data_IF_435668406734
#
_entry.id   IF_435668406734
#
_cell.length_a   1.000
_cell.length_b   1.000
_cell.length_c   1.000
_cell.angle_alpha   90.00
_cell.angle_beta   90.00
_cell.angle_gamma   90.00
#
_symmetry.space_group_name_H-M   'P 1'
#
loop_
_entity.id
_entity.type
_entity.pdbx_description
1 polymer ?
#
# COMPACT_ATOMS: atom_id res chain seq x y z
N UNK A 1 -2.09 29.47 1.63
CA UNK A 1 -1.04 28.89 0.76
C UNK A 1 -0.01 27.56 0.59
N UNK A 2 0.49 27.45 2.16
CA UNK A 2 1.16 25.96 2.39
C UNK A 2 -0.14 24.86 2.73
N UNK A 3 -0.71 25.74 3.13
CA UNK A 3 -2.35 25.06 3.84
C UNK A 3 -2.72 24.22 3.22
N UNK A 4 -3.63 24.36 1.63
CA UNK A 4 -4.43 23.90 0.38
C UNK A 4 -3.61 22.73 0.24
N UNK A 5 -2.20 22.60 0.09
CA UNK A 5 -1.48 21.67 -0.50
C UNK A 5 -1.23 20.73 0.68
N UNK A 6 -1.04 20.99 2.11
CA UNK A 6 -0.97 20.18 3.41
C UNK A 6 -2.26 19.31 3.44
N UNK A 7 -3.66 20.15 3.21
CA UNK A 7 -4.63 19.40 3.21
C UNK A 7 -4.75 18.32 2.07
N UNK A 8 -4.53 18.72 1.23
CA UNK A 8 -4.27 17.56 -0.34
C UNK A 8 -3.94 16.58 -0.11
N UNK A 9 -2.61 16.92 0.70
CA UNK A 9 -1.73 15.34 0.94
C UNK A 9 -2.57 14.77 2.26
N UNK A 10 -3.35 15.18 2.98
CA UNK A 10 -4.10 14.79 4.30
C UNK A 10 -5.31 13.76 4.34
N UNK A 11 -6.04 14.76 3.73
CA UNK A 11 -7.57 14.53 3.78
C UNK A 11 -7.67 13.25 2.89
N UNK A 12 -7.59 12.78 1.86
CA UNK A 12 -7.40 11.69 1.21
C UNK A 12 -7.05 10.61 2.17
N UNK A 13 -5.68 10.36 2.86
CA UNK A 13 -5.65 9.48 3.60
C UNK A 13 -6.55 9.62 4.85
N UNK A 14 -6.94 10.72 5.31
CA UNK A 14 -8.17 10.60 7.08
C UNK A 14 -9.54 9.44 6.15
N UNK A 15 -10.08 9.63 5.06
CA UNK A 15 -10.87 9.33 4.14
C UNK A 15 -10.25 8.04 3.88
N UNK A 16 -9.67 7.30 3.48
CA UNK A 16 -9.12 6.26 3.42
C UNK A 16 -9.21 5.70 4.79
N UNK A 17 -8.41 5.87 5.84
CA UNK A 17 -8.24 5.31 7.19
C UNK A 17 -10.10 5.18 7.45
N UNK A 18 -10.87 6.75 7.96
CA UNK A 18 -12.06 6.43 8.16
C UNK A 18 -13.16 5.16 7.35
N UNK A 19 -13.03 5.08 6.23
CA UNK A 19 -13.43 4.06 5.22
C UNK A 19 -13.29 2.75 5.73
N UNK A 20 -12.04 2.09 5.76
CA UNK A 20 -11.87 0.94 6.04
C UNK A 20 -11.98 0.46 7.70
N UNK A 21 -11.76 1.68 8.79
CA UNK A 21 -12.25 1.25 9.90
C UNK A 21 -13.86 1.28 10.00
N UNK A 22 -14.69 1.82 9.18
CA UNK A 22 -16.19 1.84 8.96
C UNK A 22 -16.39 -0.01 8.39
N UNK A 23 -15.46 -1.06 7.98
CA UNK A 23 -15.90 -2.12 7.90
C UNK A 23 -15.81 -2.61 8.45
N UNK A 24 -15.00 -2.52 9.69
CA UNK A 24 -14.71 -2.80 11.38
C UNK A 24 -15.96 -3.30 12.39
N UNK A 25 -16.54 -4.07 12.10
CA UNK A 25 -17.98 -3.75 12.55
C UNK A 25 -18.27 -4.25 13.30
N UNK A 26 -17.28 -5.77 13.83
CA UNK A 26 -17.72 -6.92 14.62
C UNK A 26 -17.20 -6.57 15.91
N UNK A 27 -15.52 -7.24 15.88
CA UNK A 27 -14.69 -6.68 16.86
C UNK A 27 -13.77 -5.64 16.67
N UNK A 28 -14.29 -4.44 16.79
CA UNK A 28 -13.53 -3.27 16.32
C UNK A 28 -12.04 -3.50 16.84
N UNK A 29 -11.14 -3.54 16.08
CA UNK A 29 -9.88 -3.14 16.61
C UNK A 29 -9.11 -1.82 17.43
N UNK A 30 -8.58 -1.39 18.60
CA UNK A 30 -8.12 -0.17 19.04
C UNK A 30 -7.47 0.46 18.41
N UNK A 31 -7.88 1.57 18.63
CA UNK A 31 -7.52 2.76 17.71
C UNK A 31 -6.04 3.14 17.95
N UNK A 32 -5.27 2.68 19.10
CA UNK A 32 -3.87 3.01 19.66
C UNK A 32 -3.21 1.71 18.86
N UNK A 33 -3.58 0.63 18.35
CA UNK A 33 -2.65 -0.46 17.54
C UNK A 33 -3.06 0.42 16.45
N UNK A 34 -3.94 1.03 15.34
CA UNK A 34 -4.28 1.15 14.44
C UNK A 34 -3.36 2.35 14.19
N UNK A 35 -3.36 3.34 15.21
CA UNK A 35 -2.27 4.63 15.22
C UNK A 35 -0.88 4.03 15.14
N UNK A 36 -0.44 2.86 16.01
CA UNK A 36 1.32 2.28 16.58
C UNK A 36 1.52 2.04 14.43
N UNK A 37 0.73 1.45 13.55
CA UNK A 37 0.69 0.42 12.40
C UNK A 37 0.59 1.83 11.48
N UNK A 38 0.06 2.68 11.62
CA UNK A 38 0.03 3.93 10.71
C UNK A 38 1.05 4.60 11.14
N UNK A 39 2.49 4.41 12.05
CA UNK A 39 3.29 5.39 12.71
C UNK A 39 4.82 4.49 12.26
N UNK A 40 4.68 2.96 12.57
CA UNK A 40 5.86 2.20 11.26
C UNK A 40 5.18 2.82 10.00
N UNK A 41 4.70 2.85 9.43
CA UNK A 41 4.04 3.06 8.07
C UNK A 41 5.40 4.29 7.74
N UNK A 42 4.34 5.89 8.25
CA UNK A 42 5.46 6.75 8.71
C UNK A 42 6.72 6.69 8.96
N UNK A 43 7.17 5.96 9.41
CA UNK A 43 8.79 5.66 9.70
C UNK A 43 9.36 5.18 8.35
N UNK A 44 8.89 3.46 8.22
CA UNK A 44 9.19 3.29 6.96
C UNK A 44 9.48 3.68 5.57
N UNK A 45 8.63 4.71 5.30
CA UNK A 45 8.88 5.41 3.92
C UNK A 45 10.49 6.34 3.83
N UNK A 46 10.85 6.72 5.14
CA UNK A 46 11.96 7.18 5.18
C UNK A 46 12.78 6.47 4.55
N UNK A 47 12.63 5.48 5.71
CA UNK A 47 13.64 4.09 5.02
C UNK A 47 14.13 3.26 3.37
N UNK A 48 12.78 3.82 2.85
CA UNK A 48 12.28 3.20 1.93
C UNK A 48 12.72 4.00 0.77
N UNK A 49 12.67 5.56 1.08
CA UNK A 49 13.52 6.22 0.26
C UNK A 49 14.55 6.64 -0.01
N UNK A 50 15.16 6.26 1.00
CA UNK A 50 16.74 6.15 1.14
C UNK A 50 17.08 4.82 0.11
N UNK A 51 17.05 3.30 0.33
CA UNK A 51 17.00 2.48 -0.35
C UNK A 51 16.37 3.17 -1.79
N UNK A 52 15.64 3.45 -1.98
CA UNK A 52 15.40 3.44 -3.67
C UNK A 52 16.34 4.51 -3.95
N UNK A 53 16.80 5.42 -3.81
CA UNK A 53 17.77 6.86 -3.95
C UNK A 53 18.77 5.76 -4.02
N UNK A 54 19.36 4.55 -3.31
CA UNK A 54 20.38 3.98 -2.90
C UNK A 54 20.49 2.85 -4.56
N UNK A 55 19.56 2.47 -4.75
CA UNK A 55 19.12 1.56 -6.15
C UNK A 55 19.42 2.59 -7.22
N UNK A 56 18.57 3.85 -7.38
CA UNK A 56 18.69 4.72 -8.38
C UNK A 56 20.15 4.71 -8.95
N UNK A 57 21.15 5.26 -7.96
CA UNK A 57 22.26 5.08 -8.44
C UNK A 57 23.32 3.98 -8.74
N UNK A 58 22.82 3.20 -8.92
CA UNK A 58 23.17 1.69 -9.49
C UNK A 58 22.37 1.05 -10.94
N UNK A 59 21.46 2.04 -11.59
CA UNK A 59 21.02 1.80 -12.54
C UNK A 59 21.32 2.06 -13.33
N UNK A 60 21.79 1.11 -14.50
CA UNK A 60 22.48 1.16 -15.72
C UNK A 60 21.69 0.58 -16.81
N UNK A 61 20.41 0.49 -16.52
CA UNK A 61 19.67 0.61 -17.45
C UNK A 61 18.86 1.42 -18.40
N UNK A 62 18.27 1.35 -19.53
CA UNK A 62 17.78 2.62 -20.39
C UNK A 62 16.88 2.00 -20.98
N UNK A 63 15.84 3.07 -21.36
CA UNK A 63 14.44 2.98 -22.30
C UNK A 63 13.35 2.04 -21.40
N UNK A 64 13.04 0.78 -21.96
CA UNK A 64 11.72 0.44 -21.52
C UNK A 64 12.42 -0.84 -20.19
N UNK A 65 13.71 -1.41 -20.70
CA UNK A 65 14.48 -1.85 -19.11
C UNK A 65 14.99 -1.09 -18.06
N UNK A 66 14.74 0.30 -17.97
CA UNK A 66 15.11 1.13 -17.09
C UNK A 66 13.37 1.09 -16.18
N UNK A 67 12.42 1.40 -17.07
CA UNK A 67 10.96 1.55 -16.59
C UNK A 67 10.46 0.27 -15.65
N UNK A 68 11.27 -1.18 -16.48
CA UNK A 68 10.72 -2.38 -15.54
C UNK A 68 11.88 -2.06 -14.11
N UNK A 69 12.79 -1.51 -13.98
CA UNK A 69 13.92 -1.49 -13.19
C UNK A 69 13.24 -0.77 -12.09
N UNK A 70 12.91 0.45 -12.48
CA UNK A 70 12.42 1.22 -11.73
C UNK A 70 10.98 1.24 -10.77
N UNK A 71 10.12 0.46 -11.93
CA UNK A 71 8.92 0.32 -11.00
C UNK A 71 9.00 -1.32 -10.54
N UNK A 72 9.41 -2.34 -10.96
CA UNK A 72 9.56 -3.72 -9.80
C UNK A 72 10.33 -3.68 -9.15
N UNK A 73 11.57 -3.33 -9.21
CA UNK A 73 13.16 -3.04 -8.52
C UNK A 73 13.04 -2.37 -7.24
N UNK A 74 13.17 -0.95 -8.09
CA UNK A 74 13.26 -0.29 -6.97
C UNK A 74 12.07 0.29 -6.18
N UNK A 75 10.61 1.03 -6.83
CA UNK A 75 9.39 0.86 -6.40
C UNK A 75 8.52 -0.47 -5.84
N UNK A 76 8.55 -1.10 -6.86
CA UNK A 76 7.35 -2.84 -6.16
C UNK A 76 8.24 -3.66 -5.00
N UNK A 77 9.62 -3.83 -5.34
CA UNK A 77 9.85 -4.77 -4.62
C UNK A 77 10.60 -3.97 -3.17
N UNK A 78 10.85 -2.70 -3.50
CA UNK A 78 11.40 -2.18 -2.26
C UNK A 78 10.19 -1.87 -1.05
N UNK A 79 9.06 -0.85 -1.70
CA UNK A 79 8.26 -0.85 -0.86
C UNK A 79 7.91 -1.71 -0.19
N UNK A 80 6.90 -2.64 -1.32
CA UNK A 80 6.14 -3.77 -0.80
C UNK A 80 6.68 -4.50 -0.07
N UNK A 81 8.07 -4.91 -0.58
CA UNK A 81 9.18 -5.94 0.60
C UNK A 81 9.42 -5.40 1.85
N UNK A 82 10.11 -4.41 2.04
CA UNK A 82 10.00 -3.62 3.24
C UNK A 82 8.26 -3.53 4.30
N UNK A 83 7.51 -3.26 3.32
CA UNK A 83 6.37 -3.26 4.16
C UNK A 83 6.22 -4.25 4.67
N UNK A 84 6.44 -5.62 3.71
CA UNK A 84 6.23 -6.96 4.31
C UNK A 84 6.62 -7.28 5.49
N UNK A 85 8.10 -6.92 5.19
CA UNK A 85 9.20 -7.53 6.40
C UNK A 85 8.55 -6.99 8.00
N UNK A 86 8.28 -5.94 7.83
CA UNK A 86 7.94 -5.41 8.96
C UNK A 86 6.68 -5.71 9.70
N UNK A 87 5.66 -5.63 8.69
CA UNK A 87 3.99 -6.25 9.20
C UNK A 87 4.06 -7.40 9.74
N UNK A 88 4.24 -8.37 8.56
CA UNK A 88 4.45 -9.95 8.85
C UNK A 88 4.64 -10.43 10.46
N UNK A 89 5.97 -10.12 10.84
CA UNK A 89 6.41 -10.27 12.36
C UNK A 89 5.53 -9.57 13.08
N UNK A 90 4.78 -8.27 13.04
CA UNK A 90 4.70 -7.32 13.65
C UNK A 90 3.33 -8.30 14.01
N UNK A 91 2.02 -8.15 12.80
CA UNK A 91 1.10 -9.23 12.90
C UNK A 91 1.09 -10.67 13.71
N UNK A 92 1.31 -11.12 13.00
CA UNK A 92 1.44 -12.33 13.89
C UNK A 92 1.75 -12.31 15.22
N UNK A 93 2.57 -11.83 16.03
CA UNK A 93 2.20 -10.81 17.21
C UNK A 93 1.39 -10.57 17.76
N UNK A 94 0.19 -9.74 17.00
CA UNK A 94 -0.44 -9.16 17.35
C UNK A 94 -1.31 -9.75 18.01
N UNK A 95 -1.48 -9.15 19.08
CA UNK A 95 -2.84 -10.43 20.56
C UNK A 95 -4.04 -9.84 19.54
N UNK A 96 -4.55 -8.66 19.46
CA UNK A 96 -5.75 -8.41 18.84
C UNK A 96 -5.92 -8.80 17.19
N UNK A 97 -5.13 -9.33 16.77
CA UNK A 97 -5.47 -10.15 15.32
C UNK A 97 -6.34 -11.38 15.59
N UNK A 98 -7.53 -11.31 15.90
CA UNK A 98 -8.56 -12.45 16.04
C UNK A 98 -9.24 -12.63 14.69
N UNK A 99 -9.22 -12.05 13.67
CA UNK A 99 -10.21 -12.18 12.45
C UNK A 99 -9.31 -12.11 11.11
N UNK A 100 -9.87 -12.30 10.16
CA UNK A 100 -9.34 -12.11 8.74
C UNK A 100 -9.61 -10.69 8.33
N UNK A 101 -10.69 -10.02 8.06
CA UNK A 101 -10.91 -8.46 8.60
C UNK A 101 -9.60 -7.67 9.02
N UNK A 102 -9.14 -8.23 10.63
CA UNK A 102 -7.90 -7.35 11.03
C UNK A 102 -6.87 -7.01 10.29
N UNK A 103 -6.32 -8.07 9.35
CA UNK A 103 -4.73 -8.36 8.77
C UNK A 103 -5.23 -7.60 7.58
N UNK A 104 -5.76 -7.33 7.33
CA UNK A 104 -6.49 -5.90 6.08
C UNK A 104 -6.01 -4.68 6.75
N UNK A 105 -6.75 -4.47 8.07
CA UNK A 105 -7.06 -3.30 8.39
C UNK A 105 -6.05 -2.44 9.16
N UNK A 106 -5.37 -3.39 9.27
CA UNK A 106 -3.62 -3.09 10.04
C UNK A 106 -3.16 -2.70 8.83
N UNK A 107 -2.47 -3.81 7.55
CA UNK A 107 -1.82 -3.47 6.57
C UNK A 107 -2.55 -2.63 5.95
N UNK A 108 -3.31 -1.97 5.86
CA UNK A 108 -4.14 -0.68 5.54
C UNK A 108 -4.05 0.25 5.97
N UNK A 109 -3.81 0.73 7.93
CA UNK A 109 -2.95 1.55 8.18
C UNK A 109 -1.50 1.28 8.24
N UNK A 110 -0.97 0.77 8.00
CA UNK A 110 0.29 0.96 7.84
C UNK A 110 1.00 1.83 6.30
N UNK A 111 0.01 1.05 5.65
CA UNK A 111 0.33 2.16 3.69
C UNK A 111 -0.15 3.24 3.67
N UNK A 112 -1.32 3.41 4.39
CA UNK A 112 -1.36 4.81 4.58
C UNK A 112 -0.66 5.48 5.55
N UNK A 113 -0.24 5.41 6.10
CA UNK A 113 1.09 6.03 7.23
C UNK A 113 2.42 5.81 6.30
N UNK A 114 2.52 4.73 5.54
CA UNK A 114 3.55 5.32 4.09
C UNK A 114 3.11 6.24 3.53
N UNK A 115 1.85 6.04 2.80
CA UNK A 115 1.64 7.12 1.66
C UNK A 115 1.61 8.36 2.33
N UNK A 116 1.11 8.72 3.72
CA UNK A 116 1.17 10.11 3.98
C UNK A 116 2.54 10.70 3.70
N UNK A 117 3.60 10.22 4.08
CA UNK A 117 4.69 10.82 4.11
C UNK A 117 5.55 10.89 2.62
N UNK A 118 5.25 9.73 2.24
CA UNK A 118 5.53 9.75 0.47
C UNK A 118 5.00 10.81 -0.74
N UNK A 119 3.65 10.83 -0.26
CA UNK A 119 2.71 12.08 -0.48
C UNK A 119 3.41 13.83 -0.09
N UNK A 120 3.49 14.08 1.03
CA UNK A 120 4.34 15.22 1.51
C UNK A 120 5.07 15.40 0.61
N UNK A 121 6.39 14.48 0.49
CA UNK A 121 7.73 14.24 -0.22
C UNK A 121 7.71 14.83 -1.94
N UNK A 122 6.66 14.14 -2.53
CA UNK A 122 5.89 14.51 -3.91
C UNK A 122 5.10 15.40 -4.14
N UNK A 123 4.50 16.22 -3.44
CA UNK A 123 3.78 17.33 -3.67
C UNK A 123 4.44 18.71 -2.71
N UNK A 124 5.73 18.53 -2.08
CA UNK A 124 6.54 19.44 -1.98
C UNK A 124 7.71 19.61 -2.20
N UNK A 125 8.24 19.00 -3.03
CA UNK A 125 9.52 18.87 -3.65
C UNK A 125 9.37 19.62 -5.55
N UNK A 126 7.80 19.94 -5.50
CA UNK A 126 7.15 20.07 -6.77
C UNK A 126 7.16 21.82 -7.25
N UNK A 127 7.12 22.41 -7.86
CA UNK A 127 6.70 23.93 -7.89
C UNK A 127 4.89 24.28 -7.81
N UNK A 128 4.63 25.09 -7.10
CA UNK A 128 3.44 25.35 -7.03
C UNK A 128 2.20 24.87 -8.01
N UNK A 129 2.14 24.89 -9.24
CA UNK A 129 1.24 24.88 -10.26
C UNK A 129 1.23 23.05 -10.41
N UNK A 130 2.39 22.70 -10.38
CA UNK A 130 2.50 21.11 -10.26
C UNK A 130 1.87 20.34 -9.04
N UNK A 131 2.51 21.35 -8.08
CA UNK A 131 2.17 20.79 -6.80
C UNK A 131 0.99 20.20 -6.21
N UNK A 132 -0.66 21.06 -7.06
CA UNK A 132 -1.61 20.81 -7.25
C UNK A 132 -2.05 19.88 -8.38
N UNK A 133 -1.56 19.80 -9.40
CA UNK A 133 -1.58 18.58 -10.11
C UNK A 133 -1.40 17.46 -9.28
N UNK A 134 0.16 17.54 -8.98
CA UNK A 134 0.58 15.99 -8.19
C UNK A 134 -0.38 15.66 -7.14
N UNK A 135 -0.44 16.18 -6.50
CA UNK A 135 -1.51 16.27 -4.94
C UNK A 135 -2.71 15.76 -5.47
N UNK A 136 -3.84 16.35 -6.37
CA UNK A 136 -5.29 15.63 -6.92
C UNK A 136 -4.45 14.20 -7.16
N UNK A 137 -3.71 13.94 -8.44
CA UNK A 137 -3.12 12.76 -8.75
C UNK A 137 -3.03 12.11 -8.05
N UNK A 138 -2.16 11.78 -7.32
CA UNK A 138 -1.79 11.05 -5.88
C UNK A 138 -3.12 10.54 -4.86
N UNK A 139 -3.94 11.32 -5.24
CA UNK A 139 -5.38 11.51 -4.60
C UNK A 139 -6.88 10.63 -4.71
N UNK A 140 -6.52 10.66 -5.91
CA UNK A 140 -7.21 10.03 -6.97
C UNK A 140 -6.80 8.62 -7.16
N UNK A 141 -5.55 8.29 -7.34
CA UNK A 141 -4.44 7.60 -8.02
C UNK A 141 -4.01 6.64 -6.90
N UNK A 142 -2.86 7.31 -6.27
CA UNK A 142 -1.79 6.82 -6.07
C UNK A 142 -1.70 6.33 -4.34
N UNK A 143 -3.16 6.65 -3.49
CA UNK A 143 -3.23 6.59 -2.58
C UNK A 143 -4.58 5.38 -2.58
N UNK A 144 -5.45 5.21 -3.38
CA UNK A 144 -5.92 4.04 -4.02
C UNK A 144 -4.95 2.93 -4.06
N UNK A 145 -4.36 2.98 -4.82
CA UNK A 145 -3.61 1.81 -5.41
C UNK A 145 -2.56 1.51 -3.88
N UNK A 146 -1.90 2.06 -3.06
CA UNK A 146 -1.91 1.89 -1.59
C UNK A 146 -2.36 0.85 -1.20
N UNK A 147 -3.83 1.55 -0.66
CA UNK A 147 -4.78 1.13 0.03
C UNK A 147 -5.20 -0.95 -0.67
N UNK A 148 -5.17 -0.46 -2.23
CA UNK A 148 -5.37 -1.71 -2.93
C UNK A 148 -4.49 -2.88 -2.78
N UNK A 149 -3.29 -2.70 -2.70
CA UNK A 149 -1.72 -3.53 -2.37
C UNK A 149 -1.62 -3.82 -1.10
N UNK A 150 -2.05 -2.95 0.09
CA UNK A 150 -2.19 -3.45 1.48
C UNK A 150 -3.50 -3.84 1.57
N UNK A 151 -4.53 -4.38 1.29
CA UNK A 151 -5.79 -5.09 1.03
C UNK A 151 -5.47 -6.36 0.74
N UNK A 152 -4.29 -6.29 -0.54
CA UNK A 152 -4.02 -7.99 -0.91
C UNK A 152 -3.06 -8.65 -0.15
N UNK A 153 -1.67 -7.50 0.71
CA UNK A 153 -0.85 -8.11 1.61
C UNK A 153 -1.79 -8.96 2.81
N UNK A 154 -2.65 -7.87 3.34
CA UNK A 154 -3.61 -8.28 4.49
C UNK A 154 -4.47 -9.25 4.34
N UNK A 155 -4.87 -9.52 2.73
CA UNK A 155 -5.95 -10.82 3.23
C UNK A 155 -4.96 -11.76 2.87
N UNK A 156 -3.72 -12.02 2.30
CA UNK A 156 -2.74 -13.14 2.26
C UNK A 156 -2.37 -13.16 3.86
N UNK A 157 -1.90 -12.44 4.60
CA UNK A 157 -1.28 -12.36 6.12
C UNK A 157 -2.86 -13.31 6.38
N UNK A 158 -3.64 -12.89 6.73
CA UNK A 158 -5.14 -13.31 7.41
C UNK A 158 -4.83 -14.79 6.84
N UNK A 159 -4.92 -15.33 5.64
CA UNK A 159 -5.25 -16.65 5.36
C UNK A 159 -4.06 -17.25 5.95
N UNK A 160 -3.11 -17.00 5.89
CA UNK A 160 -1.64 -17.34 6.83
C UNK A 160 -1.69 -17.89 7.70
N UNK A 161 -2.30 -16.82 8.75
CA UNK A 161 -3.02 -17.06 9.76
C UNK A 161 -3.54 -18.24 10.67
N UNK A 162 -4.57 -18.11 10.01
CA UNK A 162 -5.99 -18.89 10.20
C UNK A 162 -6.11 -20.03 9.29
N UNK A 163 -4.59 -20.59 8.37
CA UNK A 163 -5.15 -21.50 7.98
C UNK A 163 -4.27 -23.07 8.44
N UNK A 164 -4.79 -24.08 8.70
CA UNK A 164 -4.40 -25.21 9.04
C UNK A 164 -3.38 -25.88 8.55
N UNK A 165 -3.42 -26.00 7.30
CA UNK A 165 -2.65 -26.48 6.52
C UNK A 165 -1.02 -26.00 6.24
N UNK A 166 0.21 -26.37 7.16
CA UNK A 166 1.44 -25.85 6.68
C UNK A 166 1.61 -25.88 5.60
N UNK A 167 1.19 -26.52 4.51
CA UNK A 167 2.19 -26.49 2.98
C UNK A 167 1.45 -24.97 2.44
N UNK A 168 -0.08 -24.79 2.93
CA UNK A 168 -1.38 -23.93 2.18
C UNK A 168 -0.72 -22.69 2.89
N UNK A 169 -0.16 -22.62 4.52
CA UNK A 169 0.30 -21.61 5.05
C UNK A 169 1.51 -21.11 4.32
N UNK A 170 2.71 -21.95 3.99
CA UNK A 170 3.66 -21.35 3.24
C UNK A 170 3.58 -20.42 1.77
N UNK A 171 2.39 -21.31 0.97
CA UNK A 171 1.96 -20.69 0.05
C UNK A 171 1.36 -19.13 0.17
N UNK A 172 0.89 -19.07 1.14
CA UNK A 172 0.36 -17.88 1.53
C UNK A 172 0.75 -16.86 2.05
N UNK A 173 1.86 -17.43 3.14
CA UNK A 173 3.21 -15.84 3.04
C UNK A 173 4.01 -15.73 2.05
N UNK A 174 4.00 -16.56 0.76
CA UNK A 174 4.59 -16.11 -0.63
C UNK A 174 3.99 -15.05 -1.26
N UNK A 175 2.51 -16.04 -1.18
CA UNK A 175 1.88 -14.02 -2.02
C UNK A 175 1.82 -13.08 -1.26
N UNK A 176 1.52 -12.86 -0.24
CA UNK A 176 1.58 -11.84 1.32
C UNK A 176 2.70 -10.87 0.28
N UNK A 177 3.78 -11.42 0.25
CA UNK A 177 4.67 -10.59 -0.38
C UNK A 177 4.86 -10.36 -2.17
N UNK A 178 4.63 -11.26 -2.55
CA UNK A 178 4.52 -11.58 -4.07
C UNK A 178 3.97 -10.93 -4.81
N UNK A 179 2.14 -10.88 -4.82
CA UNK A 179 1.41 -10.30 -5.26
C UNK A 179 1.19 -8.75 -5.05
N UNK A 180 1.19 -8.08 -3.69
CA UNK A 180 1.81 -6.88 -3.75
C UNK A 180 2.85 -6.33 -4.42
N UNK A 181 3.55 -6.77 -5.03
CA UNK A 181 5.43 -6.46 -5.38
C UNK A 181 4.55 -6.26 -6.80
N UNK A 182 4.09 -7.19 -7.45
CA UNK A 182 3.66 -7.80 -8.94
C UNK A 182 2.99 -6.52 -9.04
N UNK A 183 1.62 -6.51 -8.32
CA UNK A 183 0.73 -5.24 -8.47
C UNK A 183 1.22 -3.82 -8.21
N UNK A 184 2.06 -3.49 -7.34
CA UNK A 184 2.74 -2.44 -7.42
C UNK A 184 3.79 -2.11 -8.89
N UNK A 185 4.92 -2.76 -8.95
CA UNK A 185 5.58 -2.86 -10.34
C UNK A 185 4.98 -2.71 -11.24
N UNK A 186 3.36 -3.29 -12.22
CA UNK A 186 2.18 -3.58 -12.74
C UNK A 186 1.93 -1.83 -13.14
N UNK A 187 1.28 -1.39 -11.57
CA UNK A 187 1.04 -0.15 -11.42
C UNK A 187 1.40 1.09 -12.16
N UNK A 188 3.26 1.14 -11.32
CA UNK A 188 3.82 2.41 -11.88
C UNK A 188 4.63 2.17 -13.26
N UNK A 189 4.57 0.94 -13.87
CA UNK A 189 4.91 0.74 -15.02
C UNK A 189 3.48 1.19 -15.84
N UNK A 190 2.95 0.70 -15.93
CA UNK A 190 1.43 1.64 -16.32
C UNK A 190 1.39 3.03 -16.61
N UNK A 191 1.72 3.70 -15.62
CA UNK A 191 1.67 5.38 -14.89
C UNK A 191 2.90 5.93 -15.82
N UNK A 192 4.09 5.20 -15.71
CA UNK A 192 5.73 5.70 -16.81
C UNK A 192 5.57 5.42 -18.33
N UNK A 193 4.51 4.80 -18.91
CA UNK A 193 4.42 3.98 -20.12
C UNK A 193 2.94 5.20 -20.46
N UNK A 194 2.75 5.97 -19.62
CA UNK A 194 1.36 6.99 -20.10
C UNK A 194 0.25 6.36 -20.44
N UNK A 195 0.03 4.96 -20.21
CA UNK A 195 -1.33 4.45 -20.68
C UNK A 195 -2.15 4.57 -19.20
N UNK A 196 -3.00 5.91 -19.20
CA UNK A 196 -3.62 6.41 -18.16
C UNK A 196 -4.87 5.56 -18.01
N UNK A 197 -5.16 4.88 -19.05
CA UNK A 197 -6.68 4.27 -19.16
C UNK A 197 -6.85 2.84 -18.36
N UNK A 198 -5.42 1.99 -18.80
CA UNK A 198 -5.20 1.09 -17.79
C UNK A 198 -5.25 0.74 -16.26
N UNK A 199 -4.92 2.13 -15.56
CA UNK A 199 -4.95 2.05 -14.25
C UNK A 199 -6.51 2.27 -13.66
N UNK A 200 -7.36 2.92 -14.51
CA UNK A 200 -8.86 3.15 -14.56
C UNK A 200 -8.91 1.44 -14.28
N UNK A 201 -8.55 0.91 -15.61
CA UNK A 201 -9.01 -0.66 -15.53
C UNK A 201 -8.55 -1.24 -14.32
N UNK A 202 -7.00 -1.24 -13.43
CA UNK A 202 -6.86 -1.94 -12.81
C UNK A 202 -7.72 -1.42 -11.35
N UNK A 203 -8.11 -0.35 -11.46
CA UNK A 203 -8.68 0.04 -10.29
C UNK A 203 -10.47 -0.36 -10.13
N UNK A 204 -10.21 -0.67 -11.52
CA UNK A 204 -11.80 -1.23 -11.30
C UNK A 204 -11.88 -2.80 -11.12
N UNK A 205 -10.91 -3.10 -11.73
CA UNK A 205 -10.98 -4.79 -11.58
C UNK A 205 -10.71 -5.04 -10.07
N UNK A 206 -9.78 -4.52 -9.47
CA UNK A 206 -9.59 -4.12 -7.64
C UNK A 206 -10.49 -4.00 -6.98
N UNK A 207 -11.20 -3.23 -7.30
CA UNK A 207 -12.93 -3.19 -6.69
C UNK A 207 -13.58 -3.80 -6.75
N UNK A 208 -14.01 -4.45 -7.71
CA UNK A 208 -14.70 -5.55 -8.24
C UNK A 208 -14.52 -6.62 -7.57
N UNK A 209 -13.60 -7.48 -7.34
CA UNK A 209 -12.35 -8.05 -6.87
C UNK A 209 -12.87 -8.15 -5.10
N UNK A 210 -13.21 -6.42 -4.73
CA UNK A 210 -12.84 -6.62 -3.34
C UNK A 210 -14.48 -6.16 -3.29
N UNK A 211 -14.88 -6.12 -4.00
CA UNK A 211 -17.16 -5.74 -3.39
C UNK A 211 -17.33 -7.23 -3.66
N UNK A 212 -16.91 -8.04 -4.43
CA UNK A 212 -17.82 -9.17 -4.83
C UNK A 212 -18.36 -9.88 -2.93
N UNK A 213 -19.17 -10.17 -2.78
CA UNK A 213 -19.98 -10.51 -1.50
C UNK A 213 -19.06 -12.21 -0.86
N UNK A 214 -18.14 -11.69 -0.02
CA UNK A 214 -17.89 -12.62 1.17
C UNK A 214 -18.80 -13.32 1.32
N UNK A 215 -19.58 -14.03 1.40
CA UNK A 215 -19.87 -15.13 1.58
C UNK A 215 -19.76 -15.22 3.08
N UNK A 216 -20.32 -15.04 3.97
CA UNK A 216 -20.24 -15.70 4.93
C UNK A 216 -19.76 -16.98 4.78
N UNK A 217 -18.17 -17.93 4.86
CA UNK A 217 -18.24 -19.39 5.18
C UNK A 217 -18.85 -19.45 6.43
N UNK A 218 -19.74 -19.91 6.80
CA UNK A 218 -20.37 -20.95 7.42
C UNK A 218 -19.64 -21.69 8.11
#
# INVERSE_FOLDING_TARGET
MKLDLFLLAIVPILIGMFWIRSKDRYCREPLIHLIKFFLIGAFLSVIIILLENLLMKFNVFEGYSELIYVSFVVAGLVEEGVKALILIPALIKEKHFTEKLDGIIYSVFLALGFATIENMVYIFSESRNLALQVGINRAVISIPAHVMFAITMGYYISKYKFEGNKNKRREYLFMAVLIPILLHGVFDFILMIEYRWAIILLIAVSYTHLTLPTTPYV
#
